data_IF_509808625371
#
_entry.id   IF_509808625371
#
_cell.length_a   1.000
_cell.length_b   1.000
_cell.length_c   1.000
_cell.angle_alpha   90.00
_cell.angle_beta   90.00
_cell.angle_gamma   90.00
#
_symmetry.space_group_name_H-M   'P 1'
#
loop_
_entity.id
_entity.type
_entity.pdbx_description
1 polymer ?
#
# COMPACT_ATOMS: atom_id res chain seq x y z
N UNK A 1 4.35 8.73 3.50
CA UNK A 1 5.88 9.23 3.59
C UNK A 1 7.34 8.04 3.30
N UNK A 2 8.24 8.40 3.31
CA UNK A 2 9.74 7.78 3.06
C UNK A 2 10.52 8.55 3.73
N UNK A 3 11.12 8.08 4.27
CA UNK A 3 12.56 8.47 5.05
C UNK A 3 13.69 8.38 3.99
N UNK A 4 14.51 8.93 3.84
CA UNK A 4 15.74 8.98 3.41
C UNK A 4 17.12 9.14 3.82
N UNK A 5 17.99 8.61 4.71
CA UNK A 5 19.13 8.75 5.72
C UNK A 5 20.18 9.67 4.26
N UNK A 6 20.64 10.99 4.83
CA UNK A 6 21.45 12.11 4.25
C UNK A 6 22.89 11.95 5.40
N UNK A 7 24.10 11.58 4.52
CA UNK A 7 24.90 11.44 5.36
C UNK A 7 25.79 12.48 5.98
N UNK A 8 25.37 13.80 5.89
CA UNK A 8 26.07 15.03 6.34
C UNK A 8 24.88 16.17 6.05
N UNK A 9 24.91 17.27 7.22
CA UNK A 9 24.31 18.46 7.11
C UNK A 9 25.07 19.06 6.05
N UNK A 10 25.86 18.92 5.45
CA UNK A 10 26.38 19.51 4.50
C UNK A 10 25.61 19.16 3.14
N UNK A 11 25.25 17.87 3.30
CA UNK A 11 24.74 17.48 1.78
C UNK A 11 23.50 17.86 2.13
N UNK A 12 22.73 17.59 3.27
CA UNK A 12 21.55 18.33 3.81
C UNK A 12 21.37 19.74 3.29
N UNK A 13 22.39 20.59 3.54
CA UNK A 13 22.48 21.98 2.78
C UNK A 13 22.61 21.68 1.11
N UNK A 14 23.44 21.26 0.27
CA UNK A 14 23.18 21.60 -0.61
C UNK A 14 21.82 20.38 -1.40
N UNK A 15 21.19 20.00 -1.07
CA UNK A 15 19.51 19.74 -1.14
C UNK A 15 18.89 20.76 -0.83
N UNK A 16 19.10 21.60 0.14
CA UNK A 16 18.59 22.84 0.13
C UNK A 16 18.38 23.60 -1.05
N UNK A 17 19.89 24.02 -1.08
CA UNK A 17 20.48 24.75 -1.97
C UNK A 17 19.88 26.15 -1.97
N UNK A 18 20.65 27.23 -2.77
CA UNK A 18 20.57 28.83 -2.93
C UNK A 18 18.81 28.91 -2.64
N UNK A 19 18.22 29.72 -1.62
CA UNK A 19 16.87 29.85 -1.60
C UNK A 19 16.51 28.96 -1.80
N UNK A 20 16.23 27.82 -1.71
CA UNK A 20 15.63 26.41 -1.87
C UNK A 20 15.61 26.01 -3.12
N UNK A 21 16.36 26.55 -4.37
CA UNK A 21 16.07 26.12 -5.76
C UNK A 21 16.45 24.67 -5.88
N UNK A 22 17.17 23.85 -5.49
CA UNK A 22 17.17 22.29 -5.69
C UNK A 22 16.06 21.46 -5.08
N UNK A 23 15.34 21.63 -4.30
CA UNK A 23 14.31 21.58 -3.36
C UNK A 23 13.05 21.21 -4.14
N UNK A 24 12.78 22.75 -4.67
CA UNK A 24 11.73 22.74 -5.55
C UNK A 24 11.82 22.52 -6.85
N UNK A 25 13.31 22.39 -7.29
CA UNK A 25 13.47 21.39 -8.81
C UNK A 25 13.23 20.09 -8.49
N UNK A 26 13.68 19.16 -7.78
CA UNK A 26 13.50 18.06 -7.27
C UNK A 26 12.41 17.53 -6.84
N UNK A 27 10.85 18.71 -6.37
CA UNK A 27 9.75 18.55 -6.16
C UNK A 27 8.99 18.76 -7.60
N UNK A 28 9.05 19.60 -8.31
CA UNK A 28 8.99 19.54 -9.74
C UNK A 28 8.93 18.32 -10.51
N UNK A 29 10.51 17.85 -10.38
CA UNK A 29 10.69 16.37 -11.58
C UNK A 29 10.00 15.43 -10.91
N UNK A 30 9.50 15.42 -9.57
CA UNK A 30 9.25 13.92 -9.35
C UNK A 30 7.43 13.96 -8.56
N UNK A 31 6.76 15.24 -8.19
CA UNK A 31 5.80 15.44 -7.89
C UNK A 31 5.68 15.19 -6.47
N UNK A 32 6.44 15.18 -5.54
CA UNK A 32 6.46 15.17 -4.50
C UNK A 32 6.35 16.29 -3.61
N UNK A 33 6.25 16.71 -2.36
CA UNK A 33 7.10 17.60 -0.95
C UNK A 33 8.55 17.01 -0.38
N UNK A 34 8.95 17.27 -0.18
CA UNK A 34 10.11 17.29 0.35
C UNK A 34 10.47 18.08 1.90
N UNK A 35 9.77 17.44 2.97
CA UNK A 35 9.99 18.12 4.49
C UNK A 35 11.01 17.73 4.88
N UNK A 36 11.36 18.97 5.24
CA UNK A 36 12.98 18.98 6.06
C UNK A 36 13.04 19.46 7.40
N UNK A 37 12.53 18.68 8.21
CA UNK A 37 12.76 19.21 9.91
C UNK A 37 13.88 18.96 10.50
N UNK A 38 13.84 19.20 12.21
CA UNK A 38 14.98 19.46 12.76
C UNK A 38 15.19 17.98 13.03
N UNK A 39 14.99 17.05 12.39
CA UNK A 39 15.69 15.66 12.67
C UNK A 39 17.04 15.46 11.43
N UNK A 40 17.88 14.84 12.69
CA UNK A 40 19.41 15.15 12.52
C UNK A 40 19.47 14.12 11.05
N UNK A 41 20.35 13.98 9.96
CA UNK A 41 20.79 13.57 8.79
C UNK A 41 19.89 12.23 8.24
N UNK A 42 18.58 13.19 8.00
CA UNK A 42 17.62 12.68 7.18
C UNK A 42 16.58 13.67 6.67
N UNK A 43 16.11 12.96 5.57
CA UNK A 43 14.75 14.29 4.72
C UNK A 43 13.65 13.77 4.91
N UNK A 44 12.36 13.53 4.39
CA UNK A 44 10.79 13.18 4.74
C UNK A 44 10.68 13.45 3.48
N UNK A 45 10.10 12.22 2.50
CA UNK A 45 9.63 12.65 1.06
C UNK A 45 7.78 12.32 1.49
N UNK A 46 6.96 13.41 1.10
CA UNK A 46 5.54 12.88 1.24
C UNK A 46 5.26 13.08 -0.22
N UNK A 47 4.06 11.86 -0.70
CA UNK A 47 3.22 12.28 -1.68
C UNK A 47 1.97 10.96 -1.34
N UNK A 48 0.93 11.44 -2.07
CA UNK A 48 -0.34 10.08 -1.76
C UNK A 48 0.08 9.60 -2.81
N UNK A 49 0.47 9.60 -3.95
CA UNK A 49 1.44 8.57 -5.17
C UNK A 49 2.37 7.81 -4.46
N UNK A 50 2.54 6.55 -4.11
CA UNK A 50 3.79 5.76 -3.68
C UNK A 50 4.54 5.94 -5.00
N UNK A 51 4.27 5.55 -6.12
CA UNK A 51 5.15 5.54 -7.12
C UNK A 51 6.12 6.92 -7.02
N UNK A 52 5.73 7.57 -7.15
CA UNK A 52 6.14 9.20 -6.93
C UNK A 52 7.00 9.77 -5.96
N UNK A 53 7.20 8.80 -4.64
CA UNK A 53 7.39 9.04 -3.51
C UNK A 53 9.18 7.86 -3.96
N UNK A 54 8.65 6.35 -4.20
CA UNK A 54 9.73 5.87 -4.89
C UNK A 54 10.81 6.25 -5.94
N UNK A 55 10.14 6.97 -6.64
CA UNK A 55 11.27 8.02 -8.35
C UNK A 55 12.28 8.66 -6.78
N UNK A 56 11.24 9.86 -6.39
CA UNK A 56 12.03 10.63 -5.50
C UNK A 56 12.77 9.95 -4.87
N UNK A 57 12.80 8.77 -4.16
CA UNK A 57 13.86 8.48 -2.98
C UNK A 57 15.05 7.89 -3.89
N UNK A 58 14.80 6.56 -4.65
CA UNK A 58 16.07 6.88 -5.73
C UNK A 58 16.90 7.55 -6.60
N UNK A 59 15.74 9.26 -7.26
CA UNK A 59 16.85 9.99 -7.67
C UNK A 59 17.43 10.74 -6.55
N UNK A 60 16.48 10.96 -5.56
CA UNK A 60 17.77 11.33 -4.16
C UNK A 60 18.90 10.76 -3.82
N UNK A 61 18.40 9.40 -3.93
CA UNK A 61 19.91 8.56 -3.59
C UNK A 61 21.59 8.40 -4.54
N UNK A 62 20.51 8.70 -5.56
CA UNK A 62 21.50 9.11 -6.54
C UNK A 62 22.33 9.78 -6.80
N UNK A 63 21.80 11.23 -6.33
CA UNK A 63 21.73 12.70 -6.35
C UNK A 63 23.10 12.67 -5.16
N UNK A 64 22.78 12.24 -4.10
CA UNK A 64 23.89 11.76 -2.95
C UNK A 64 24.87 10.75 -2.96
N UNK A 65 24.73 10.42 -3.84
CA UNK A 65 25.76 9.41 -4.35
C UNK A 65 27.00 10.24 -5.30
N UNK A 66 26.35 10.73 -6.39
CA UNK A 66 27.19 11.59 -6.91
C UNK A 66 27.74 12.88 -6.45
N UNK A 67 27.11 13.14 -5.58
CA UNK A 67 27.44 14.47 -4.90
C UNK A 67 27.48 16.10 -5.38
N UNK A 68 26.56 15.84 -6.69
CA UNK A 68 26.20 17.00 -7.42
C UNK A 68 24.73 17.19 -7.66
N UNK A 69 24.52 18.25 -7.10
CA UNK A 69 22.67 18.53 -6.83
C UNK A 69 22.85 19.91 -7.24
N UNK A 70 22.42 20.10 -8.54
CA UNK A 70 21.94 21.46 -9.22
C UNK A 70 20.58 21.28 -10.29
N UNK A 71 20.07 22.17 -10.17
CA UNK A 71 18.50 21.64 -11.57
C UNK A 71 18.50 20.55 -12.15
N UNK A 72 19.55 20.70 -13.68
CA UNK A 72 19.43 20.08 -14.41
C UNK A 72 20.26 18.72 -14.01
N UNK A 73 20.79 18.52 -13.38
CA UNK A 73 20.92 16.97 -12.81
C UNK A 73 20.17 16.37 -11.82
N UNK A 74 19.43 17.24 -11.14
CA UNK A 74 18.19 16.79 -10.27
C UNK A 74 17.33 16.05 -11.63
N UNK A 75 17.01 17.00 -12.70
CA UNK A 75 15.85 16.19 -13.92
C UNK A 75 16.58 15.33 -14.69
N UNK A 76 17.64 15.34 -14.99
CA UNK A 76 18.48 14.11 -15.21
C UNK A 76 18.33 12.71 -14.26
N UNK A 77 18.68 12.94 -13.26
CA UNK A 77 18.33 11.99 -12.04
C UNK A 77 17.06 11.28 -12.07
N UNK A 78 15.76 12.34 -12.02
CA UNK A 78 14.62 12.22 -11.45
C UNK A 78 14.08 11.38 -12.95
N UNK A 79 14.06 11.67 -14.31
CA UNK A 79 14.16 10.80 -15.26
C UNK A 79 14.76 9.49 -15.65
N UNK A 80 16.14 9.73 -15.06
CA UNK A 80 16.31 8.22 -15.24
C UNK A 80 15.51 6.89 -13.85
N UNK A 81 15.35 7.46 -12.77
CA UNK A 81 15.25 7.09 -12.04
C UNK A 81 13.49 6.50 -12.45
N UNK A 82 12.77 7.30 -13.01
CA UNK A 82 11.09 7.11 -13.19
C UNK A 82 11.19 5.87 -13.98
N UNK A 83 12.47 5.78 -15.19
CA UNK A 83 12.32 4.61 -15.97
C UNK A 83 12.97 3.53 -15.26
N UNK A 84 13.58 3.37 -14.57
CA UNK A 84 14.07 2.53 -13.39
C UNK A 84 13.42 1.83 -12.48
N UNK A 85 12.22 2.73 -12.35
CA UNK A 85 10.90 2.12 -11.55
C UNK A 85 9.36 2.08 -12.19
N UNK A 86 9.32 2.30 -13.25
CA UNK A 86 8.68 2.10 -14.72
C UNK A 86 8.99 0.49 -14.52
N UNK A 87 10.42 0.30 -15.17
CA UNK A 87 10.74 -1.30 -15.73
C UNK A 87 10.75 -2.22 -14.49
N UNK A 88 10.98 -1.71 -13.27
CA UNK A 88 10.37 -2.23 -12.21
C UNK A 88 9.18 -2.65 -11.72
N UNK A 89 8.23 -1.62 -12.11
CA UNK A 89 6.98 -1.98 -12.15
C UNK A 89 6.15 -3.17 -12.82
N UNK A 90 6.96 -3.24 -14.42
CA UNK A 90 6.82 -4.03 -15.64
C UNK A 90 6.66 -5.54 -14.66
N UNK A 91 8.14 -5.44 -14.47
CA UNK A 91 8.81 -6.86 -13.90
C UNK A 91 8.40 -7.77 -13.04
N UNK A 92 7.53 -6.65 -11.73
CA UNK A 92 6.77 -7.32 -10.96
C UNK A 92 5.26 -7.54 -11.25
N UNK A 93 4.64 -7.01 -12.04
CA UNK A 93 3.45 -7.38 -12.60
C UNK A 93 3.89 -8.55 -13.60
N UNK A 94 4.62 -9.12 -13.97
CA UNK A 94 4.78 -9.64 -15.30
C UNK A 94 5.47 -11.36 -14.39
N UNK A 95 6.10 -10.94 -13.35
CA UNK A 95 6.50 -12.05 -12.48
C UNK A 95 5.32 -12.81 -11.30
N UNK A 96 4.57 -11.65 -10.76
CA UNK A 96 3.43 -12.32 -10.32
C UNK A 96 2.50 -13.26 -11.12
N UNK A 97 2.20 -12.77 -12.51
CA UNK A 97 1.07 -12.89 -13.56
C UNK A 97 1.97 -14.90 -13.90
N UNK A 98 3.35 -14.85 -13.99
CA UNK A 98 3.48 -15.91 -14.11
C UNK A 98 3.86 -16.82 -12.97
N UNK A 99 4.10 -16.29 -11.87
CA UNK A 99 3.99 -17.28 -10.65
C UNK A 99 2.75 -17.93 -10.62
N UNK A 100 1.79 -17.48 -10.77
CA UNK A 100 0.67 -17.83 -10.76
C UNK A 100 -0.10 -18.46 -11.87
N UNK A 101 0.60 -18.24 -12.99
CA UNK A 101 0.13 -19.19 -14.66
C UNK A 101 -0.75 -18.29 -15.26
N UNK A 102 -1.16 -16.93 -14.77
CA UNK A 102 -2.30 -16.31 -15.63
C UNK A 102 -2.08 -15.66 -16.68
N UNK A 103 -2.21 -15.44 -17.71
CA UNK A 103 -2.27 -14.41 -18.57
C UNK A 103 -2.98 -12.97 -18.62
N UNK A 104 -2.21 -11.94 -18.89
CA UNK A 104 -2.91 -10.83 -18.72
C UNK A 104 -2.82 -9.78 -19.77
N UNK A 105 -3.59 -8.84 -19.75
CA UNK A 105 -2.80 -8.17 -20.75
C UNK A 105 -1.75 -6.94 -20.13
N UNK A 106 -0.94 -6.63 -21.27
CA UNK A 106 0.29 -5.64 -20.73
C UNK A 106 -0.36 -4.13 -19.83
N UNK A 107 -1.13 -4.10 -20.13
CA UNK A 107 -1.80 -2.53 -19.47
C UNK A 107 -2.01 -2.91 -17.74
N UNK A 108 -2.79 -4.29 -17.88
CA UNK A 108 -3.05 -4.91 -16.27
C UNK A 108 -1.80 -5.39 -15.65
N UNK A 109 -0.94 -5.70 -16.69
CA UNK A 109 0.41 -5.90 -15.97
C UNK A 109 1.03 -4.75 -14.89
N UNK A 110 0.97 -3.62 -16.30
CA UNK A 110 1.43 -2.50 -15.14
C UNK A 110 1.08 -1.97 -14.03
N UNK A 111 -0.61 -2.21 -14.18
CA UNK A 111 -1.23 -1.56 -12.73
C UNK A 111 -1.18 -2.56 -11.81
N UNK A 112 -0.77 -3.66 -11.63
CA UNK A 112 -0.78 -5.04 -10.91
C UNK A 112 0.78 -4.32 -10.52
N UNK A 113 1.73 -4.17 -11.03
CA UNK A 113 3.39 -3.96 -10.59
C UNK A 113 2.91 -2.71 -9.78
N UNK A 114 1.84 -1.95 -10.00
CA UNK A 114 2.14 -0.04 -9.21
C UNK A 114 2.07 -0.96 -7.72
N UNK A 115 1.04 -1.82 -7.78
CA UNK A 115 0.83 -2.44 -6.17
C UNK A 115 2.03 -2.75 -5.43
N UNK A 116 3.27 -2.85 -5.54
CA UNK A 116 4.58 -3.32 -4.92
C UNK A 116 4.86 -1.59 -4.45
N UNK A 117 4.56 -1.07 -4.84
CA UNK A 117 4.89 0.23 -4.14
C UNK A 117 3.74 1.21 -3.20
N UNK A 118 2.67 0.18 -3.26
CA UNK A 118 1.14 -0.05 -2.49
C UNK A 118 1.88 -0.45 -0.98
N UNK A 119 1.65 -0.17 -0.02
CA UNK A 119 1.18 -0.79 1.25
C UNK A 119 0.34 -0.49 1.70
N UNK A 120 -0.99 -1.47 2.17
CA UNK A 120 -1.50 -1.15 3.46
C UNK A 120 -1.98 -2.19 4.31
N UNK A 121 -2.43 -1.58 5.68
CA UNK A 121 -2.14 -2.17 6.91
C UNK A 121 -0.74 -2.63 7.28
N UNK A 122 0.07 -2.35 6.88
CA UNK A 122 1.42 -2.82 6.93
C UNK A 122 2.16 -4.16 5.88
N UNK A 123 1.19 -4.67 5.25
CA UNK A 123 1.74 -5.69 4.15
C UNK A 123 1.44 -4.79 2.36
N UNK A 124 2.56 -5.46 1.94
CA UNK A 124 2.50 -4.94 0.50
C UNK A 124 1.52 -5.57 0.29
N UNK A 125 0.30 -5.00 -1.23
CA UNK A 125 -0.58 -4.87 -2.18
C UNK A 125 -0.35 -6.03 -2.72
N UNK A 126 0.77 -6.23 -3.96
CA UNK A 126 0.98 -6.83 -4.75
C UNK A 126 1.47 -8.35 -4.37
N UNK A 127 2.07 -8.68 -3.03
CA UNK A 127 2.52 -9.89 -2.39
C UNK A 127 0.99 -10.14 -1.59
N UNK A 128 0.60 -9.45 -0.71
CA UNK A 128 -1.15 -9.61 -1.13
C UNK A 128 -2.06 -10.17 -2.01
N UNK A 129 -2.02 -9.55 -3.20
CA UNK A 129 -3.11 -9.86 -4.03
C UNK A 129 -2.65 -11.01 -4.81
N UNK A 130 -1.30 -11.50 -4.85
CA UNK A 130 -0.35 -12.70 -5.20
C UNK A 130 -1.00 -14.18 -4.19
N UNK A 131 -1.05 -13.76 -3.29
CA UNK A 131 -1.93 -14.99 -1.94
C UNK A 131 -3.19 -14.91 -2.08
N UNK A 132 -3.61 -14.12 -2.58
CA UNK A 132 -5.51 -14.11 -2.88
C UNK A 132 -5.37 -14.89 -3.98
N UNK A 133 -4.94 -14.58 -4.92
CA UNK A 133 -4.72 -15.64 -6.00
C UNK A 133 -4.32 -16.97 -6.05
N UNK A 134 -3.53 -17.34 -4.90
CA UNK A 134 -3.35 -18.49 -4.83
C UNK A 134 -4.66 -18.91 -4.34
N UNK A 135 -4.92 -18.69 -3.06
CA UNK A 135 -6.25 -18.97 -2.31
C UNK A 135 -7.22 -19.09 -3.16
N UNK A 136 -7.22 -17.75 -3.80
CA UNK A 136 -8.80 -18.28 -4.51
C UNK A 136 -9.00 -19.62 -5.33
N UNK A 137 -7.52 -19.76 -6.13
CA UNK A 137 -7.33 -21.03 -7.22
C UNK A 137 -8.00 -22.60 -6.04
N UNK A 138 -7.53 -22.36 -4.99
CA UNK A 138 -7.21 -23.42 -4.15
C UNK A 138 -8.39 -23.81 -3.89
N UNK A 139 -9.56 -22.64 -3.34
CA UNK A 139 -10.94 -22.70 -2.93
C UNK A 139 -11.84 -23.31 -4.66
N UNK A 140 -10.97 -22.63 -5.55
CA UNK A 140 -12.37 -23.08 -6.76
C UNK A 140 -11.79 -24.08 -7.08
N UNK A 141 -11.34 -24.91 -6.80
CA UNK A 141 -10.35 -26.63 -6.86
C UNK A 141 -11.32 -27.54 -6.23
N UNK A 142 -11.53 -26.58 -4.84
CA UNK A 142 -12.24 -27.44 -3.71
C UNK A 142 -13.79 -27.60 -4.11
N UNK A 143 -14.06 -26.26 -4.59
CA UNK A 143 -15.54 -26.14 -5.14
C UNK A 143 -15.95 -26.85 -6.77
N UNK A 144 -15.23 -27.13 -7.13
CA UNK A 144 -15.16 -27.63 -8.78
C UNK A 144 -15.30 -26.47 -9.57
N UNK A 145 -14.90 -25.00 -9.45
CA UNK A 145 -15.10 -24.13 -10.19
C UNK A 145 -13.71 -23.89 -10.98
N UNK A 146 -13.89 -22.96 -12.25
CA UNK A 146 -12.86 -22.33 -12.97
C UNK A 146 -11.57 -21.82 -12.08
N UNK A 147 -10.40 -22.49 -11.74
CA UNK A 147 -9.21 -22.33 -11.11
C UNK A 147 -8.32 -20.83 -11.67
N UNK A 148 -8.39 -20.71 -12.92
CA UNK A 148 -7.98 -19.93 -13.16
C UNK A 148 -8.84 -17.91 -13.39
N UNK A 149 -9.90 -18.40 -13.75
CA UNK A 149 -11.09 -17.17 -13.49
C UNK A 149 -10.71 -16.86 -12.22
N UNK A 150 -10.77 -17.96 -10.80
CA UNK A 150 -10.52 -17.66 -9.70
C UNK A 150 -9.11 -16.89 -9.47
N UNK A 151 -8.18 -17.46 -9.88
CA UNK A 151 -6.66 -16.78 -9.69
C UNK A 151 -6.78 -14.94 -10.75
N UNK A 152 -7.21 -15.24 -11.74
CA UNK A 152 -7.11 -13.70 -11.98
C UNK A 152 -8.22 -12.90 -10.98
N UNK A 153 -9.13 -13.71 -10.63
CA UNK A 153 -9.78 -12.19 -9.34
C UNK A 153 -9.24 -12.47 -8.53
N UNK A 154 -8.63 -13.23 -7.76
CA UNK A 154 -7.72 -12.86 -6.78
C UNK A 154 -6.70 -12.19 -7.08
N UNK A 155 -6.20 -11.81 -7.70
CA UNK A 155 -4.73 -11.28 -8.15
C UNK A 155 -4.99 -9.89 -8.80
N UNK A 156 -6.54 -9.55 -9.31
CA UNK A 156 -6.64 -8.26 -9.68
C UNK A 156 -7.66 -7.40 -8.65
N UNK A 157 -8.23 -8.37 -7.59
CA UNK A 157 -9.41 -7.84 -6.87
C UNK A 157 -9.12 -6.06 -6.09
N UNK A 158 -7.95 -5.88 -5.64
CA UNK A 158 -7.63 -4.73 -5.34
C UNK A 158 -6.86 -3.90 -5.99
N UNK A 159 -6.87 -4.10 -8.17
CA UNK A 159 -6.22 -3.77 -8.59
C UNK A 159 -6.62 -1.85 -8.71
N UNK A 160 -7.77 -1.78 -8.43
CA UNK A 160 -8.20 -0.02 -8.33
C UNK A 160 -7.47 0.37 -7.24
N UNK A 161 -6.48 -0.03 -6.10
CA UNK A 161 -5.60 0.34 -5.53
C UNK A 161 -4.38 0.58 -6.37
N UNK A 162 -4.20 0.72 -7.69
CA UNK A 162 -3.19 0.83 -8.53
C UNK A 162 -3.31 2.24 -8.89
N UNK A 163 -4.48 2.38 -8.82
CA UNK A 163 -4.57 4.69 -9.00
C UNK A 163 -5.00 5.70 -8.13
N UNK A 164 -4.67 6.55 -8.40
CA UNK A 164 -4.84 7.34 -7.61
C UNK A 164 -6.17 7.97 -7.12
N UNK A 165 -6.74 8.27 -6.20
CA UNK A 165 -7.70 9.04 -5.47
C UNK A 165 -8.64 9.96 -6.13
N UNK A 166 -8.40 10.08 -7.17
CA UNK A 166 -8.96 11.40 -7.99
C UNK A 166 -10.04 10.97 -8.75
N UNK A 167 -10.26 9.41 -8.82
CA UNK A 167 -11.73 8.80 -9.46
C UNK A 167 -12.39 8.68 -8.29
N UNK A 168 -13.34 9.34 -8.26
CA UNK A 168 -14.99 8.93 -7.17
C UNK A 168 -15.62 7.12 -7.39
N UNK A 169 -15.71 6.86 -6.41
CA UNK A 169 -16.08 5.48 -6.22
C UNK A 169 -14.64 4.69 -5.22
N UNK A 170 -15.71 3.31 -5.03
CA UNK A 170 -14.88 2.27 -3.85
C UNK A 170 -14.19 1.87 -5.11
N UNK A 171 -12.83 1.41 -4.96
CA UNK A 171 -11.37 0.97 -5.48
C UNK A 171 -12.12 -0.86 -5.65
N UNK A 172 -13.03 -1.35 -5.45
CA UNK A 172 -13.64 -2.22 -6.18
C UNK A 172 -14.32 -2.12 -7.16
N UNK A 173 -15.08 -1.34 -7.15
CA UNK A 173 -15.22 -0.09 -8.67
C UNK A 173 -14.62 0.17 -9.44
N UNK A 174 -13.88 0.93 -9.47
CA UNK A 174 -12.33 1.51 -9.60
C UNK A 174 -12.00 0.39 -10.85
N UNK A 175 -11.19 -0.53 -9.59
CA UNK A 175 -11.09 -2.13 -10.34
C UNK A 175 -11.42 -2.43 -11.11
N UNK A 176 -12.84 -3.05 -11.30
CA UNK A 176 -13.52 -3.51 -11.86
C UNK A 176 -13.56 -2.52 -13.19
N UNK A 177 -13.75 -1.46 -13.50
CA UNK A 177 -13.90 -0.51 -14.91
C UNK A 177 -12.54 -0.65 -15.25
N UNK A 178 -11.35 -0.70 -14.59
CA UNK A 178 -10.14 -1.45 -15.29
C UNK A 178 -10.03 -2.27 -16.06
N UNK A 179 -10.19 -3.16 -15.21
CA UNK A 179 -9.82 -4.63 -16.05
C UNK A 179 -11.26 -4.78 -16.93
N UNK A 180 -12.27 -4.26 -16.87
CA UNK A 180 -13.35 -4.27 -18.46
C UNK A 180 -12.77 -3.76 -19.79
N UNK A 181 -11.33 -3.27 -19.43
CA UNK A 181 -11.12 -2.56 -20.36
C UNK A 181 -10.06 -3.20 -21.41
N UNK A 182 -9.78 -4.19 -20.53
CA UNK A 182 -8.61 -5.39 -21.30
C UNK A 182 -8.60 -6.75 -20.95
N UNK A 183 -9.93 -6.80 -19.87
CA UNK A 183 -9.95 -8.79 -19.51
C UNK A 183 -11.43 -8.68 -20.44
N UNK A 184 -11.58 -10.19 -21.17
CA UNK A 184 -12.48 -10.33 -22.03
C UNK A 184 -13.57 -11.29 -20.81
N UNK A 185 -13.01 -11.76 -19.97
CA UNK A 185 -13.96 -12.06 -18.99
C UNK A 185 -14.88 -11.82 -18.41
N UNK A 186 -16.24 -11.44 -18.25
CA UNK A 186 -17.22 -10.98 -17.93
C UNK A 186 -17.18 -11.27 -16.22
N UNK A 187 -16.84 -12.65 -16.10
CA UNK A 187 -16.29 -13.37 -14.53
C UNK A 187 -15.39 -12.63 -13.78
N UNK A 188 -14.54 -12.20 -14.15
CA UNK A 188 -12.99 -11.60 -13.91
C UNK A 188 -13.66 -10.55 -13.43
N UNK A 189 -14.41 -9.69 -14.30
CA UNK A 189 -15.03 -8.04 -13.96
C UNK A 189 -15.48 -8.16 -12.51
N UNK A 190 -16.74 -9.19 -13.00
CA UNK A 190 -17.50 -9.24 -12.03
C UNK A 190 -16.90 -9.74 -10.89
N UNK A 191 -16.16 -10.66 -10.49
CA UNK A 191 -15.71 -11.20 -9.45
C UNK A 191 -14.74 -9.70 -8.40
N UNK A 192 -13.99 -9.29 -9.45
CA UNK A 192 -13.55 -8.27 -8.89
C UNK A 192 -14.35 -7.07 -8.49
N UNK A 193 -15.47 -6.95 -9.16
CA UNK A 193 -16.85 -6.20 -8.30
C UNK A 193 -16.97 -6.25 -7.35
N UNK A 194 -17.38 -7.59 -6.52
CA UNK A 194 -17.91 -8.36 -5.96
C UNK A 194 -17.44 -8.52 -4.53
N UNK A 195 -15.31 -8.64 -4.30
CA UNK A 195 -14.95 -8.90 -3.16
C UNK A 195 -15.50 -8.50 -2.13
N UNK A 196 -15.91 -7.82 -2.05
CA UNK A 196 -16.48 -6.79 -0.79
C UNK A 196 -17.69 -6.92 -0.08
N UNK A 197 -18.35 -8.16 -1.24
CA UNK A 197 -19.82 -8.28 -1.06
C UNK A 197 -20.64 -7.22 -0.78
N UNK A 198 -20.53 -6.19 -1.67
CA UNK A 198 -21.52 -5.17 -1.74
C UNK A 198 -22.51 -4.82 -2.61
N UNK A 199 -22.81 -5.59 -3.44
CA UNK A 199 -22.86 -5.39 -4.80
C UNK A 199 -24.56 -6.16 -4.37
N UNK A 200 -25.20 -6.01 -5.31
CA UNK A 200 -26.86 -6.88 -4.52
C UNK A 200 -26.89 -8.29 -5.31
N UNK A 201 -26.30 -8.83 -6.07
CA UNK A 201 -25.89 -10.17 -6.42
C UNK A 201 -24.71 -10.24 -5.98
N UNK A 202 -23.95 -11.37 -5.64
CA UNK A 202 -22.84 -11.66 -5.46
C UNK A 202 -22.95 -13.21 -6.55
N UNK A 203 -21.96 -13.69 -7.23
CA UNK A 203 -21.59 -14.69 -7.72
C UNK A 203 -20.75 -15.63 -6.70
N UNK A 204 -19.96 -16.88 -7.59
CA UNK A 204 -19.39 -17.43 -6.92
C UNK A 204 -17.99 -16.74 -6.63
N UNK A 205 -17.56 -16.25 -7.45
CA UNK A 205 -16.39 -15.25 -7.39
C UNK A 205 -15.93 -14.37 -6.66
N UNK A 206 -17.07 -13.35 -6.14
CA UNK A 206 -16.86 -12.84 -5.34
C UNK A 206 -17.27 -13.38 -3.77
N UNK A 207 -17.51 -14.17 -3.36
CA UNK A 207 -17.47 -15.57 -2.59
C UNK A 207 -15.78 -16.25 -2.44
N UNK A 208 -15.43 -16.61 -3.45
CA UNK A 208 -14.30 -16.93 -3.57
C UNK A 208 -12.66 -15.71 -3.06
N UNK A 209 -13.13 -14.44 -3.87
CA UNK A 209 -12.11 -13.69 -3.65
C UNK A 209 -12.31 -13.14 -2.32
N UNK A 210 -13.46 -12.67 -1.62
CA UNK A 210 -13.93 -12.74 -0.41
C UNK A 210 -12.86 -13.14 0.77
N UNK A 211 -13.48 -14.66 0.82
CA UNK A 211 -12.89 -15.55 1.63
C UNK A 211 -11.33 -15.58 1.48
N UNK A 212 -10.99 -15.87 0.43
CA UNK A 212 -9.47 -15.46 0.25
C UNK A 212 -8.59 -14.45 0.72
N UNK A 213 -9.44 -13.01 0.28
CA UNK A 213 -8.58 -12.14 0.80
C UNK A 213 -8.89 -12.41 2.50
N UNK A 214 -9.94 -12.60 2.96
CA UNK A 214 -9.90 -12.52 4.74
C UNK A 214 -9.15 -13.84 5.22
N UNK A 215 -8.71 -14.64 4.21
CA UNK A 215 -7.41 -15.72 5.21
C UNK A 215 -6.39 -14.86 5.34
N UNK A 216 -5.91 -14.56 3.50
CA UNK A 216 -4.54 -13.64 3.54
C UNK A 216 -4.51 -12.69 4.19
N UNK A 217 -5.88 -11.90 4.93
CA UNK A 217 -5.55 -10.56 5.57
C UNK A 217 -5.22 -11.20 7.40
N UNK A 218 -5.99 -12.74 7.60
CA UNK A 218 -5.83 -13.13 9.01
C UNK A 218 -4.88 -13.73 9.39
N UNK A 219 -3.59 -13.42 8.80
CA UNK A 219 -2.35 -14.37 8.84
C UNK A 219 -1.61 -13.62 10.12
N UNK A 220 -0.75 -14.04 11.10
CA UNK A 220 -0.12 -13.50 12.12
C UNK A 220 0.85 -13.02 11.70
N UNK A 221 0.73 -11.38 12.12
CA UNK A 221 1.82 -10.61 11.01
C UNK A 221 1.74 -10.09 9.64
N UNK A 222 0.46 -10.68 8.97
CA UNK A 222 0.23 -9.99 7.73
C UNK A 222 0.01 -8.31 7.68
N UNK A 223 -1.17 -8.13 8.83
CA UNK A 223 -1.28 -7.01 9.52
C UNK A 223 -0.89 -6.40 10.57
N UNK A 224 0.01 -5.69 10.47
CA UNK A 224 0.80 -5.05 11.43
C UNK A 224 0.22 -4.15 11.21
N UNK A 225 -1.01 -3.74 12.63
CA UNK A 225 -1.31 -2.71 13.38
C UNK A 225 -0.31 -2.20 13.66
N UNK A 226 0.19 -0.87 13.42
CA UNK A 226 1.49 0.15 14.03
C UNK A 226 1.45 -0.32 15.28
N UNK A 227 2.43 -0.81 15.78
CA UNK A 227 2.17 -1.51 17.20
C UNK A 227 1.72 0.12 18.44
N UNK A 228 2.65 1.22 17.52
CA UNK A 228 2.18 2.60 18.27
C UNK A 228 0.14 2.64 17.52
N UNK A 229 -0.32 2.64 17.07
CA UNK A 229 -1.91 2.79 16.97
C UNK A 229 -2.29 1.44 17.23
N UNK A 230 -2.29 -0.01 17.65
CA UNK A 230 -2.38 -0.74 18.67
C UNK A 230 -2.48 -0.46 19.99
N UNK A 231 -1.09 0.51 20.78
CA UNK A 231 -0.86 0.99 22.10
C UNK A 231 -1.46 2.04 22.55
N UNK A 232 -1.97 2.80 21.53
CA UNK A 232 -2.78 3.78 21.12
C UNK A 232 -4.17 3.92 21.33
N UNK A 233 -4.65 2.49 20.79
CA UNK A 233 -6.07 2.50 21.17
C UNK A 233 -6.38 1.40 22.27
N UNK A 234 -5.55 0.94 22.68
CA UNK A 234 -5.27 0.20 23.69
C UNK A 234 -5.40 1.08 25.04
N UNK A 235 -4.32 2.09 25.39
CA UNK A 235 -4.41 3.28 26.12
C UNK A 235 -5.66 3.95 25.96
N UNK A 236 -6.32 3.85 24.92
CA UNK A 236 -7.54 5.15 24.53
C UNK A 236 -8.97 4.37 25.59
N UNK A 237 -8.59 3.05 25.50
CA UNK A 237 -9.68 2.00 26.53
C UNK A 237 -9.27 2.31 27.56
N UNK A 238 -8.16 2.42 27.64
CA UNK A 238 -7.89 2.39 29.51
C UNK A 238 -8.50 3.90 30.13
N UNK A 239 -7.89 4.91 29.48
CA UNK A 239 -7.83 6.04 29.61
C UNK A 239 -9.93 6.15 29.85
N UNK A 240 -10.35 5.51 28.64
CA UNK A 240 -12.04 5.71 29.27
C UNK A 240 -12.52 4.90 30.03
N UNK A 241 -12.25 3.93 30.97
CA UNK A 241 -12.51 3.59 32.18
C UNK A 241 -12.00 3.70 33.35
N UNK A 242 -10.13 4.55 33.34
CA UNK A 242 -10.02 5.30 33.89
C UNK A 242 -10.56 6.62 34.50
N UNK A 243 -11.54 7.34 33.60
CA UNK A 243 -12.38 8.33 34.45
C UNK A 243 -13.71 8.14 34.53
N UNK A 244 -13.63 6.74 35.16
CA UNK A 244 -15.23 6.64 36.08
C UNK A 244 -15.17 6.84 37.38
N UNK A 245 -15.79 7.61 38.00
CA UNK A 245 -15.42 7.75 39.71
C UNK A 245 -15.66 6.45 40.89
N UNK A 246 -14.85 5.71 41.04
CA UNK A 246 -14.25 4.71 41.77
C UNK A 246 -13.17 3.72 41.00
N UNK A 247 -13.11 4.11 39.97
CA UNK A 247 -11.89 3.47 38.94
C UNK A 247 -10.87 4.25 39.60
N UNK A 248 -10.22 2.94 40.64
CA UNK A 248 -8.56 3.25 40.36
C UNK A 248 -7.65 3.16 39.06
N UNK A 249 -8.00 1.98 38.80
CA UNK A 249 -7.14 1.61 37.32
C UNK A 249 -8.10 0.62 36.50
N UNK A 250 -7.84 0.83 34.97
CA UNK A 250 -8.08 -0.14 34.49
C UNK A 250 -6.97 -1.27 33.46
N UNK A 251 -6.90 -2.10 32.71
CA UNK A 251 -5.93 -2.68 31.45
C UNK A 251 -6.83 -2.98 30.53
N UNK A 252 -6.21 -2.93 29.58
CA UNK A 252 -6.75 -3.56 28.13
C UNK A 252 -6.44 -4.88 27.68
N UNK A 253 -6.97 -5.58 27.64
CA UNK A 253 -6.16 -7.53 27.30
C UNK A 253 -6.69 -7.88 26.72
N UNK A 254 -6.64 -8.72 25.69
CA UNK A 254 -6.92 -9.92 24.71
C UNK A 254 -7.20 -8.41 23.23
N UNK A 255 -5.76 -7.93 23.66
CA UNK A 255 -6.21 -6.44 22.07
C UNK A 255 -7.53 -5.67 22.33
N UNK A 256 -7.64 -5.92 23.69
CA UNK A 256 -8.76 -4.72 23.74
C UNK A 256 -9.91 -5.14 23.74
N UNK A 257 -10.23 -6.59 23.64
CA UNK A 257 -11.48 -7.31 23.80
C UNK A 257 -12.01 -7.41 25.30
N UNK A 258 -11.40 -7.30 26.06
CA UNK A 258 -11.77 -7.37 27.47
C UNK A 258 -10.77 -6.69 28.47
N UNK A 259 -11.93 -5.56 29.32
CA UNK A 259 -10.95 -4.18 30.10
C UNK A 259 -10.89 -5.08 31.47
N UNK A 260 -10.14 -5.11 32.46
CA UNK A 260 -10.09 -5.31 33.66
C UNK A 260 -10.03 -4.47 34.46
N UNK A 261 -11.10 -3.86 35.62
CA UNK A 261 -11.04 -2.48 36.24
C UNK A 261 -10.58 -3.12 37.63
N UNK A 262 -10.07 -2.29 38.35
CA UNK A 262 -9.32 -2.40 39.62
C UNK A 262 -10.49 -1.20 40.28
N UNK A 263 -11.09 -1.12 41.41
CA UNK A 263 -11.99 -0.44 41.81
C UNK A 263 -11.74 -0.32 43.59
N UNK A 264 -11.88 1.63 43.66
CA UNK A 264 -11.80 1.94 44.91
C UNK A 264 -13.06 1.29 45.96
N UNK A 265 -13.47 0.76 47.06
CA UNK A 265 -14.59 0.54 47.55
C UNK A 265 -14.94 1.68 48.06
N UNK A 266 -14.67 2.61 48.51
CA UNK A 266 -14.51 4.08 49.76
C UNK A 266 -14.98 5.05 48.88
N UNK A 267 -15.30 5.08 47.09
CA UNK A 267 -15.62 6.40 46.82
C UNK A 267 -16.91 6.50 46.35
#
# INVERSE_FOLDING_TARGET
>A
VSVVPIPSDEMKGRLIGREGRNIRALEQATGVDLIIDDTPEAVTLSSFDPVRREVARVALTRLIRDGRIHPARIEEMAAKAKEEVDADIANAGEQAAIQLGVQLHPELIKLLGRLKYRTSYGQNALEHSTEVAYMAGMIASELGANINIAKKVGLLHDIGKAVDREVEGTHAAIGADLVKQWEKSSEVVQGVAEHHLETSDVSIWGFIASAADAISSARPGARRESLESYLKRLKALEDIADNFQGVERSYAIQAGREIRILVKPEA
#
